data_IF_888569883222
#
_entry.id   IF_888569883222
#
_cell.length_a   1.000
_cell.length_b   1.000
_cell.length_c   1.000
_cell.angle_alpha   90.00
_cell.angle_beta   90.00
_cell.angle_gamma   90.00
#
_symmetry.space_group_name_H-M   'P 1'
#
loop_
_entity.id
_entity.type
_entity.pdbx_description
1 polymer ?
#
# COMPACT_ATOMS: atom_id res chain seq x y z
N UNK A 1 -16.30 7.41 40.32
CA UNK A 1 -15.81 8.43 39.38
C UNK A 1 -14.10 8.44 39.33
N UNK A 2 -13.48 8.05 39.72
CA UNK A 2 -11.96 7.75 39.62
C UNK A 2 -11.99 6.88 38.68
N UNK A 3 -12.51 5.60 39.23
CA UNK A 3 -12.35 4.15 38.46
C UNK A 3 -12.57 4.33 36.95
N UNK A 4 -13.81 5.30 36.59
CA UNK A 4 -13.83 5.45 35.04
C UNK A 4 -12.40 6.34 34.48
N UNK A 5 -11.95 6.95 34.96
CA UNK A 5 -11.14 7.86 34.62
C UNK A 5 -9.65 7.08 34.78
N UNK A 6 -9.40 6.24 35.34
CA UNK A 6 -8.18 5.26 35.32
C UNK A 6 -8.47 4.33 33.95
N UNK A 7 -9.74 3.49 33.67
CA UNK A 7 -10.21 3.00 32.42
C UNK A 7 -9.64 4.00 31.52
N UNK A 8 -10.70 4.98 31.21
CA UNK A 8 -10.19 6.27 30.19
C UNK A 8 -8.26 6.24 30.16
N UNK A 9 -7.61 6.21 30.79
CA UNK A 9 -6.49 6.62 30.94
C UNK A 9 -5.61 5.11 30.43
N UNK A 10 -6.31 3.95 30.73
CA UNK A 10 -5.76 2.86 29.72
C UNK A 10 -5.91 2.75 28.78
N UNK A 11 -7.44 2.73 28.26
CA UNK A 11 -7.84 3.02 26.72
C UNK A 11 -7.14 3.87 25.92
N UNK A 12 -6.77 5.35 26.52
CA UNK A 12 -6.60 6.37 25.33
C UNK A 12 -4.80 5.79 25.67
N UNK A 13 -4.36 5.59 26.47
CA UNK A 13 -2.91 4.49 26.96
C UNK A 13 -2.34 3.70 25.70
N UNK A 14 -3.25 2.58 25.19
CA UNK A 14 -3.03 1.78 24.56
C UNK A 14 -3.37 2.44 23.15
N UNK A 15 -4.01 3.23 22.89
CA UNK A 15 -4.28 3.80 21.46
C UNK A 15 -3.21 4.42 21.07
N UNK A 16 -2.31 5.70 22.30
CA UNK A 16 -1.30 6.46 22.28
C UNK A 16 -0.28 5.69 21.42
N UNK A 17 -0.20 4.36 22.30
CA UNK A 17 1.43 3.68 22.26
C UNK A 17 1.03 3.18 20.94
N UNK A 18 0.23 2.54 20.22
CA UNK A 18 -0.19 2.28 19.20
C UNK A 18 0.31 3.46 17.95
N UNK A 19 -0.28 4.34 18.14
CA UNK A 19 0.35 5.71 17.14
C UNK A 19 1.42 5.80 17.09
N UNK A 20 2.11 5.34 18.52
CA UNK A 20 3.70 5.93 18.20
C UNK A 20 4.58 4.62 17.52
N UNK A 21 3.95 3.24 17.84
CA UNK A 21 4.29 2.25 17.01
C UNK A 21 4.58 1.98 15.16
N UNK A 22 3.28 2.95 14.83
CA UNK A 22 3.25 2.80 13.73
C UNK A 22 4.08 4.32 13.26
N UNK A 23 4.23 4.82 13.99
CA UNK A 23 4.98 6.15 13.37
C UNK A 23 6.85 5.30 13.77
N UNK A 24 7.16 4.70 14.27
CA UNK A 24 8.51 4.16 14.53
C UNK A 24 8.89 3.16 13.51
N UNK A 25 7.93 2.12 12.58
CA UNK A 25 7.47 1.51 11.50
C UNK A 25 7.92 2.17 10.74
N UNK A 26 7.25 2.81 10.23
CA UNK A 26 7.17 3.79 9.19
C UNK A 26 8.11 4.53 8.99
N UNK A 27 8.78 5.08 10.36
CA UNK A 27 10.10 5.65 9.96
C UNK A 27 11.04 4.92 9.69
N UNK A 28 11.20 3.21 10.16
CA UNK A 28 12.20 2.23 10.30
C UNK A 28 12.24 1.89 8.56
N UNK A 29 10.86 1.83 7.78
CA UNK A 29 11.09 1.50 6.32
C UNK A 29 11.14 2.70 4.92
N UNK A 30 11.15 4.28 5.96
CA UNK A 30 11.50 5.10 5.89
C UNK A 30 12.71 5.24 5.39
N UNK A 31 13.69 4.81 6.31
CA UNK A 31 15.60 4.81 6.36
C UNK A 31 15.83 3.74 5.13
N UNK A 32 15.04 2.27 4.61
CA UNK A 32 15.39 1.60 3.91
C UNK A 32 15.16 2.39 2.33
N UNK A 33 14.04 3.22 2.23
CA UNK A 33 13.50 3.63 1.02
C UNK A 33 14.70 5.01 0.75
N UNK A 34 15.23 5.35 1.63
CA UNK A 34 15.95 6.55 1.33
C UNK A 34 17.58 5.96 1.04
N UNK A 35 18.03 4.70 1.58
CA UNK A 35 18.80 3.87 1.43
C UNK A 35 19.10 3.69 0.08
N UNK A 36 17.67 2.93 -0.55
CA UNK A 36 17.69 2.44 -2.05
C UNK A 36 17.48 3.61 -3.18
N UNK A 37 16.77 4.60 -2.53
CA UNK A 37 16.84 5.86 -3.67
C UNK A 37 18.49 6.39 -3.73
N UNK A 38 18.79 6.80 -2.58
CA UNK A 38 20.34 7.08 -2.80
C UNK A 38 21.30 6.56 -3.53
N UNK A 39 20.87 4.93 -3.45
CA UNK A 39 22.10 4.15 -3.84
C UNK A 39 21.38 4.30 -5.61
N UNK A 40 20.50 4.51 -5.82
CA UNK A 40 20.17 4.34 -7.11
C UNK A 40 20.43 5.83 -8.05
N UNK A 41 20.46 6.40 -7.37
CA UNK A 41 20.29 7.88 -7.21
C UNK A 41 22.14 8.16 -7.62
N UNK A 42 23.16 7.49 -6.64
CA UNK A 42 24.73 7.40 -7.16
C UNK A 42 24.87 6.31 -8.10
N UNK A 43 24.15 5.23 -8.19
CA UNK A 43 24.71 4.53 -9.52
C UNK A 43 24.34 5.36 -10.87
N UNK A 44 23.31 6.45 -10.75
CA UNK A 44 22.78 7.05 -12.24
C UNK A 44 23.64 8.08 -12.20
N UNK A 45 24.39 8.95 -11.23
CA UNK A 45 25.70 9.58 -11.13
C UNK A 45 26.29 9.90 -11.81
N UNK A 46 26.47 7.85 -11.55
CA UNK A 46 28.15 7.61 -12.59
C UNK A 46 27.85 7.15 -13.79
N UNK A 47 26.06 7.15 -14.38
CA UNK A 47 26.07 6.86 -15.93
C UNK A 47 26.10 8.49 -16.69
N UNK A 48 25.56 9.14 -15.65
CA UNK A 48 25.38 10.88 -16.27
C UNK A 48 26.99 11.15 -16.55
N UNK A 49 27.74 10.94 -16.00
CA UNK A 49 29.19 11.25 -16.53
C UNK A 49 29.70 11.61 -17.83
N UNK A 50 29.69 12.54 -18.52
CA UNK A 50 29.87 12.92 -20.02
C UNK A 50 30.87 11.80 -20.37
N UNK A 51 32.12 11.38 -20.19
CA UNK A 51 32.60 10.27 -20.65
C UNK A 51 31.79 8.85 -20.34
N UNK A 52 31.53 8.76 -19.61
CA UNK A 52 30.70 7.48 -19.40
C UNK A 52 29.55 7.52 -20.14
N UNK A 53 28.88 8.48 -20.28
CA UNK A 53 27.83 8.56 -21.05
C UNK A 53 27.99 8.33 -22.88
N UNK A 54 29.74 8.63 -23.21
CA UNK A 54 29.54 8.46 -24.87
C UNK A 54 29.91 6.84 -25.29
N UNK A 55 31.02 6.64 -23.67
CA UNK A 55 31.47 5.10 -23.60
C UNK A 55 30.24 4.37 -23.49
N UNK A 56 29.10 4.49 -22.83
CA UNK A 56 28.01 3.98 -22.62
C UNK A 56 26.62 3.75 -23.86
N UNK A 57 26.48 4.67 -24.20
CA UNK A 57 26.16 4.72 -25.65
C UNK A 57 26.36 3.97 -26.90
N UNK A 58 28.15 3.75 -27.20
CA UNK A 58 28.57 3.18 -28.16
C UNK A 58 28.53 1.52 -27.42
N UNK A 59 28.55 1.29 -25.87
CA UNK A 59 28.57 -0.20 -25.50
C UNK A 59 27.44 -0.82 -25.63
N UNK A 60 26.22 0.22 -25.29
CA UNK A 60 25.31 0.11 -25.30
C UNK A 60 24.56 -0.71 -26.26
N UNK A 61 25.05 0.24 -27.24
CA UNK A 61 24.84 -0.26 -29.21
C UNK A 61 25.44 -1.53 -29.60
N UNK A 62 26.98 -1.71 -29.00
CA UNK A 62 27.58 -2.62 -29.36
C UNK A 62 27.57 -4.07 -28.22
N UNK A 63 26.72 -3.98 -27.05
CA UNK A 63 26.07 -4.99 -26.39
C UNK A 63 27.41 -5.38 -25.39
N UNK A 64 28.37 -4.69 -25.20
CA UNK A 64 29.08 -4.96 -24.20
C UNK A 64 28.47 -5.33 -22.40
N UNK A 65 29.49 -6.25 -22.31
CA UNK A 65 28.90 -6.69 -20.73
C UNK A 65 28.80 -5.90 -19.47
N UNK A 66 29.98 -4.82 -19.97
CA UNK A 66 29.72 -4.16 -18.99
C UNK A 66 28.54 -3.02 -18.59
N UNK A 67 27.77 -3.18 -19.91
CA UNK A 67 26.30 -2.03 -19.90
C UNK A 67 25.12 -2.42 -19.86
N UNK A 68 25.03 -4.11 -19.85
CA UNK A 68 24.46 -5.14 -19.34
C UNK A 68 24.31 -5.52 -17.65
N UNK A 69 25.28 -4.85 -16.87
CA UNK A 69 25.28 -5.16 -15.56
C UNK A 69 24.76 -4.26 -15.48
N UNK A 70 25.27 -2.78 -16.09
CA UNK A 70 24.52 -1.39 -15.49
C UNK A 70 23.21 -1.34 -15.27
N UNK A 71 22.65 -2.28 -16.62
CA UNK A 71 21.15 -1.67 -16.91
C UNK A 71 20.64 -3.26 -16.08
N UNK A 72 20.93 -4.10 -15.63
CA UNK A 72 20.80 -4.94 -14.60
C UNK A 72 20.45 -4.62 -13.31
N UNK A 73 21.77 -4.15 -13.15
CA UNK A 73 21.38 -3.39 -11.62
C UNK A 73 20.71 -2.64 -11.58
N UNK A 74 20.22 -1.36 -12.42
CA UNK A 74 19.32 -0.49 -12.00
C UNK A 74 17.98 -1.17 -12.41
N UNK A 75 17.43 -2.22 -12.95
CA UNK A 75 16.63 -2.68 -13.11
C UNK A 75 15.97 -3.45 -12.06
N UNK A 76 17.15 -4.17 -11.51
CA UNK A 76 17.14 -4.73 -9.81
C UNK A 76 16.66 -3.64 -8.47
N UNK A 77 17.12 -2.68 -8.67
CA UNK A 77 17.42 -1.64 -7.55
C UNK A 77 15.80 -1.12 -7.71
N UNK A 78 15.32 -0.53 -9.05
CA UNK A 78 13.73 -0.08 -9.27
C UNK A 78 12.71 -1.32 -8.89
N UNK A 79 13.05 -3.08 -9.14
CA UNK A 79 12.37 -3.54 -8.26
C UNK A 79 11.74 -4.24 -6.77
N UNK A 80 13.78 -3.87 -6.60
CA UNK A 80 13.80 -3.47 -4.98
C UNK A 80 12.50 -2.16 -4.38
N UNK A 81 13.03 -1.25 -4.84
CA UNK A 81 11.90 0.44 -5.03
C UNK A 81 10.43 -0.46 -4.93
N UNK A 82 9.81 -1.13 -5.61
CA UNK A 82 8.55 -1.39 -5.91
C UNK A 82 8.24 -2.21 -4.83
N UNK A 83 9.03 -3.62 -4.72
CA UNK A 83 8.52 -4.02 -3.23
C UNK A 83 8.89 -3.11 -2.17
N UNK A 84 9.57 -2.46 -1.77
CA UNK A 84 9.60 -2.07 -0.35
C UNK A 84 8.58 -0.57 -0.75
N UNK A 85 7.85 -0.21 -1.61
CA UNK A 85 6.82 0.33 -1.73
C UNK A 85 5.72 0.06 -1.35
N UNK A 86 5.38 -1.48 -1.57
CA UNK A 86 4.36 -1.93 -1.75
C UNK A 86 4.11 -2.19 0.01
N UNK A 87 5.16 -2.50 0.29
CA UNK A 87 5.49 -2.94 1.70
C UNK A 87 4.86 -2.13 2.58
N UNK A 88 5.38 -0.62 2.19
CA UNK A 88 5.12 0.57 3.02
C UNK A 88 3.51 1.08 2.97
N UNK A 89 3.15 0.49 1.65
CA UNK A 89 1.71 0.91 1.79
C UNK A 89 0.80 -0.12 2.57
N UNK A 90 1.21 -1.45 2.71
CA UNK A 90 0.54 -2.45 3.07
C UNK A 90 0.79 -2.04 4.37
N UNK A 91 1.88 -1.72 5.47
CA UNK A 91 2.46 -1.22 6.40
C UNK A 91 1.43 -0.04 7.13
N UNK A 92 1.30 0.96 6.26
CA UNK A 92 0.17 1.69 6.16
C UNK A 92 -1.02 1.73 6.15
N UNK A 93 -1.82 0.43 5.89
CA UNK A 93 -3.07 0.21 5.93
C UNK A 93 -3.49 -0.90 6.93
N UNK A 94 -2.48 -1.44 7.75
CA UNK A 94 -2.43 -2.26 8.42
C UNK A 94 -2.94 -1.56 9.57
N UNK A 95 -1.58 -0.46 9.86
CA UNK A 95 -1.76 0.26 10.58
C UNK A 95 -3.12 0.68 11.24
N UNK A 96 -3.44 1.67 10.33
CA UNK A 96 -5.03 2.70 9.68
C UNK A 96 -5.99 1.81 10.52
N UNK A 97 -6.32 -0.03 10.00
CA UNK A 97 -7.30 -0.86 10.50
C UNK A 97 -7.19 -0.93 11.78
N UNK A 98 -5.69 -0.70 12.75
CA UNK A 98 -5.65 -0.90 14.47
C UNK A 98 -6.15 0.03 15.04
N UNK A 99 -5.90 1.50 14.33
CA UNK A 99 -6.29 2.70 14.92
C UNK A 99 -7.85 2.74 14.99
N UNK A 100 -8.58 2.52 13.84
CA UNK A 100 -9.86 2.19 13.61
C UNK A 100 -10.46 1.56 14.99
N UNK A 101 -10.38 -0.03 14.39
CA UNK A 101 -10.45 -0.25 15.63
C UNK A 101 -10.94 -0.23 17.44
N UNK A 102 -9.64 0.37 17.19
CA UNK A 102 -9.70 1.32 18.90
C UNK A 102 -10.27 2.28 19.12
N UNK A 103 -10.69 3.61 18.14
CA UNK A 103 -11.42 4.60 17.90
C UNK A 103 -13.01 3.90 18.08
N UNK A 104 -13.58 2.83 17.53
CA UNK A 104 -14.76 2.33 17.75
C UNK A 104 -14.97 1.66 18.99
N UNK A 105 -14.01 0.82 19.38
CA UNK A 105 -13.98 0.10 20.60
C UNK A 105 -14.18 1.11 21.77
N UNK A 106 -13.04 2.38 22.00
CA UNK A 106 -13.30 3.80 22.87
C UNK A 106 -14.85 4.10 22.65
N UNK A 107 -15.33 4.30 21.40
CA UNK A 107 -16.57 5.31 21.55
C UNK A 107 -17.73 3.83 21.96
N UNK A 108 -17.90 2.50 21.59
CA UNK A 108 -18.77 2.00 22.19
C UNK A 108 -18.29 1.14 23.05
N UNK A 109 -17.58 1.63 24.10
CA UNK A 109 -16.84 1.17 25.37
C UNK A 109 -18.14 1.53 26.20
N UNK A 110 -18.67 0.10 26.96
CA UNK A 110 -19.52 0.67 28.43
C UNK A 110 -18.98 0.59 29.89
N UNK A 111 -18.59 2.03 30.48
CA UNK A 111 -18.49 2.05 31.69
C UNK A 111 -18.87 1.41 33.06
N UNK A 112 -20.08 0.65 32.57
CA UNK A 112 -20.73 -0.14 33.48
C UNK A 112 -20.30 -1.28 33.84
N UNK A 113 -19.62 -2.08 32.58
CA UNK A 113 -19.47 -3.03 32.46
C UNK A 113 -17.72 -3.47 32.85
N UNK A 114 -17.36 -3.87 34.31
CA UNK A 114 -16.03 -3.51 34.71
C UNK A 114 -15.30 -4.98 34.45
N UNK A 115 -15.51 -5.92 33.63
CA UNK A 115 -15.08 -7.29 33.20
C UNK A 115 -13.85 -6.79 32.32
N UNK A 116 -12.72 -7.28 32.85
CA UNK A 116 -11.17 -6.89 32.22
C UNK A 116 -11.16 -6.84 30.67
N UNK A 117 -11.53 -8.29 30.24
CA UNK A 117 -12.18 -8.52 28.55
C UNK A 117 -12.30 -7.51 27.95
N UNK A 118 -13.64 -6.82 28.63
CA UNK A 118 -14.14 -5.22 27.96
C UNK A 118 -12.85 -4.49 27.35
N UNK A 119 -11.52 -4.90 28.41
CA UNK A 119 -10.82 -3.65 28.15
C UNK A 119 -9.62 -3.49 26.92
N UNK A 120 -9.81 -4.84 26.42
CA UNK A 120 -8.72 -4.88 25.17
C UNK A 120 -9.42 -4.86 23.64
N UNK A 121 -9.08 -3.97 23.27
CA UNK A 121 -9.98 -4.30 21.40
C UNK A 121 -9.61 -6.01 20.81
N UNK A 122 -10.79 -6.43 20.75
CA UNK A 122 -11.24 -7.26 20.31
C UNK A 122 -11.10 -7.11 18.33
N UNK A 123 -10.11 -6.99 17.63
CA UNK A 123 -9.70 -6.95 16.55
C UNK A 123 -10.47 -7.85 15.67
N UNK A 124 -10.85 -9.29 15.54
CA UNK A 124 -11.14 -10.03 15.03
C UNK A 124 -13.03 -9.61 14.95
N UNK A 125 -13.47 -9.44 15.98
CA UNK A 125 -15.14 -8.81 16.60
C UNK A 125 -15.25 -7.19 15.12
N UNK A 126 -14.07 -6.14 15.33
CA UNK A 126 -14.37 -5.51 14.43
C UNK A 126 -13.71 -5.97 12.94
N UNK A 127 -13.16 -7.05 12.70
CA UNK A 127 -13.10 -7.53 10.94
C UNK A 127 -14.03 -8.07 10.25
N UNK A 128 -14.78 -8.56 11.44
CA UNK A 128 -15.78 -9.87 11.59
C UNK A 128 -17.00 -9.57 11.82
N UNK A 129 -17.88 -9.51 10.90
CA UNK A 129 -19.73 -8.89 11.46
C UNK A 129 -20.00 -11.05 11.95
N UNK A 130 -20.28 -11.23 12.96
CA UNK A 130 -21.18 -12.27 13.39
C UNK A 130 -22.28 -12.28 13.32
N UNK A 131 -23.19 -13.33 11.98
CA UNK A 131 -24.49 -13.45 12.04
C UNK A 131 -24.82 -14.64 12.65
N UNK A 132 -25.50 -14.49 14.07
CA UNK A 132 -26.24 -16.05 14.25
C UNK A 132 -27.75 -15.93 13.48
N UNK A 133 -27.51 -16.99 12.40
CA UNK A 133 -29.04 -17.53 12.20
C UNK A 133 -29.58 -18.44 12.94
N UNK A 134 -30.51 -17.84 13.57
CA UNK A 134 -31.54 -18.54 14.70
C UNK A 134 -31.89 -19.94 13.84
N UNK A 135 -32.31 -19.89 12.63
CA UNK A 135 -32.67 -21.34 11.93
C UNK A 135 -31.88 -22.50 12.08
N UNK A 136 -30.28 -22.07 11.35
CA UNK A 136 -29.13 -23.32 11.46
C UNK A 136 -28.42 -23.26 12.53
N UNK A 137 -28.34 -22.97 13.25
CA UNK A 137 -27.01 -23.29 14.59
C UNK A 137 -25.45 -22.73 13.96
N UNK A 138 -25.62 -22.18 13.16
CA UNK A 138 -24.98 -22.41 12.29
C UNK A 138 -23.59 -20.32 12.58
N UNK A 139 -22.66 -20.15 12.82
CA UNK A 139 -22.22 -18.97 12.51
C UNK A 139 -21.28 -19.07 11.92
N UNK A 140 -22.04 -17.78 10.98
CA UNK A 140 -20.71 -17.74 9.75
C UNK A 140 -20.65 -16.11 10.22
N UNK A 141 -19.28 -16.41 9.62
CA UNK A 141 -18.25 -14.70 9.59
C UNK A 141 -18.31 -14.12 8.83
N UNK A 142 -18.91 -13.21 8.75
CA UNK A 142 -18.42 -12.54 7.09
C UNK A 142 -18.21 -11.07 7.08
N UNK A 143 -17.14 -10.79 6.39
CA UNK A 143 -16.44 -9.56 6.97
C UNK A 143 -17.23 -8.26 6.92
N UNK A 144 -16.98 -7.61 7.90
CA UNK A 144 -17.67 -6.50 8.44
C UNK A 144 -17.65 -5.54 6.95
N UNK A 145 -18.92 -5.22 6.58
CA UNK A 145 -19.25 -3.83 5.71
C UNK A 145 -18.65 -2.91 5.66
N UNK A 146 -18.32 -2.50 6.88
CA UNK A 146 -17.32 -1.18 7.11
C UNK A 146 -16.03 -0.83 6.09
N UNK A 147 -15.68 -2.27 6.15
CA UNK A 147 -14.40 -3.04 6.05
C UNK A 147 -14.21 -3.07 4.16
N UNK A 148 -15.67 -3.61 3.81
CA UNK A 148 -15.27 -3.50 2.45
C UNK A 148 -15.31 -3.09 1.66
N UNK A 149 -14.39 -2.71 1.54
CA UNK A 149 -12.75 -1.79 0.16
C UNK A 149 -11.84 -2.50 0.50
N UNK A 150 -12.11 -2.81 -1.21
CA UNK A 150 -11.46 -4.13 -1.15
C UNK A 150 -9.63 -3.96 -0.81
N UNK A 151 -9.00 -4.86 -0.45
CA UNK A 151 -7.61 -4.88 -0.01
C UNK A 151 -6.84 -3.80 -0.92
N UNK A 152 -6.73 -3.59 -1.97
CA UNK A 152 -6.21 -3.51 -3.27
C UNK A 152 -6.94 -2.43 -3.67
N UNK A 153 -7.98 -1.33 -3.29
CA UNK A 153 -8.31 -0.55 -4.16
C UNK A 153 -9.02 0.33 -3.65
N UNK A 154 -8.91 1.43 -3.42
CA UNK A 154 -9.84 2.91 -2.97
C UNK A 154 -10.86 2.62 -1.74
N UNK A 155 -10.47 1.57 -0.66
CA UNK A 155 -11.45 1.21 0.26
C UNK A 155 -11.18 1.86 1.55
N UNK A 156 -12.06 3.42 0.93
CA UNK A 156 -11.83 3.85 2.60
C UNK A 156 -12.32 3.78 3.94
N UNK A 157 -12.23 3.21 4.46
CA UNK A 157 -11.62 3.24 5.89
C UNK A 157 -12.02 4.64 6.05
N UNK A 158 -13.26 4.66 7.02
CA UNK A 158 -13.57 5.97 6.95
C UNK A 158 -13.01 7.43 7.90
N UNK A 159 -12.25 8.50 7.33
CA UNK A 159 -11.91 8.88 7.98
C UNK A 159 -12.24 10.04 8.87
N UNK A 160 -11.81 9.98 10.43
CA UNK A 160 -11.89 11.26 11.01
C UNK A 160 -10.31 11.91 10.99
N UNK A 161 -10.29 12.96 10.92
CA UNK A 161 -9.54 14.06 10.40
C UNK A 161 -7.86 13.82 10.07
N UNK A 162 -7.40 13.55 9.24
CA UNK A 162 -6.17 13.87 9.05
C UNK A 162 -5.25 12.35 9.53
N UNK A 163 -5.60 10.81 9.92
CA UNK A 163 -4.47 10.01 10.25
C UNK A 163 -3.39 10.35 9.50
N UNK A 164 -1.92 10.26 10.15
CA UNK A 164 -0.68 10.13 10.06
C UNK A 164 -0.54 9.05 8.67
N UNK A 165 -1.21 7.97 9.18
CA UNK A 165 -1.10 6.62 8.03
C UNK A 165 -1.52 7.10 6.39
N UNK A 166 -2.19 8.56 6.18
CA UNK A 166 -2.54 8.23 4.92
C UNK A 166 -1.14 9.29 4.04
N UNK A 167 -0.45 9.98 5.16
CA UNK A 167 0.95 10.64 4.56
C UNK A 167 1.83 9.14 4.08
N UNK A 168 1.70 7.95 5.16
CA UNK A 168 3.29 7.11 4.59
C UNK A 168 2.14 6.23 3.35
N UNK A 169 0.72 6.18 3.08
CA UNK A 169 0.30 5.58 2.18
C UNK A 169 0.64 6.32 1.05
N UNK A 170 0.72 7.93 0.70
CA UNK A 170 0.31 9.00 -0.34
C UNK A 170 1.90 8.75 -0.16
N UNK A 171 3.24 8.69 0.31
CA UNK A 171 4.42 8.05 0.21
C UNK A 171 4.82 6.93 -0.62
N UNK A 172 3.86 5.91 -0.16
CA UNK A 172 4.54 4.92 -0.95
C UNK A 172 3.97 4.81 -2.09
N UNK A 173 2.60 5.37 -2.72
CA UNK A 173 2.19 5.49 -3.52
C UNK A 173 3.61 6.32 -5.05
N UNK A 174 3.52 7.25 -4.42
CA UNK A 174 4.76 8.48 -5.30
C UNK A 174 5.85 7.50 -5.51
N UNK A 175 6.18 6.96 -4.56
CA UNK A 175 7.64 6.41 -4.89
C UNK A 175 7.62 4.71 -5.46
N UNK A 176 5.95 4.33 -5.13
CA UNK A 176 5.64 3.18 -6.64
C UNK A 176 5.86 3.75 -7.90
N UNK A 177 4.93 4.57 -8.08
CA UNK A 177 4.90 5.30 -9.25
C UNK A 177 6.17 5.66 -9.71
N UNK A 178 6.81 6.38 -9.47
CA UNK A 178 8.02 6.58 -9.80
C UNK A 178 9.07 5.52 -10.44
N UNK A 179 9.17 4.36 -9.14
CA UNK A 179 9.96 3.15 -9.50
C UNK A 179 9.36 2.50 -10.23
N UNK A 180 8.03 2.50 -10.83
CA UNK A 180 7.31 2.38 -12.37
C UNK A 180 8.02 2.64 -13.42
N UNK A 181 7.64 4.01 -13.43
CA UNK A 181 8.30 4.88 -14.69
C UNK A 181 9.63 4.65 -14.89
N UNK A 182 10.72 4.49 -13.77
CA UNK A 182 12.09 3.89 -13.81
C UNK A 182 12.55 2.75 -14.33
N UNK A 183 11.99 1.98 -13.71
CA UNK A 183 11.84 0.62 -14.16
C UNK A 183 11.18 0.32 -15.83
N UNK A 184 10.46 1.31 -16.39
CA UNK A 184 9.83 1.23 -17.65
C UNK A 184 10.80 1.85 -18.26
N UNK A 185 11.24 2.70 -18.14
CA UNK A 185 12.62 2.93 -19.14
C UNK A 185 13.28 2.42 -18.92
N UNK A 186 14.38 1.58 -18.06
CA UNK A 186 15.11 0.91 -18.15
C UNK A 186 15.21 -0.30 -19.20
N UNK A 187 14.12 -0.88 -19.10
CA UNK A 187 13.38 -1.40 -19.73
C UNK A 187 13.38 -1.11 -21.30
N UNK A 188 12.58 0.10 -21.61
CA UNK A 188 12.49 0.72 -23.17
C UNK A 188 14.19 1.12 -23.61
N UNK A 189 15.30 0.72 -22.99
CA UNK A 189 16.69 1.26 -23.03
C UNK A 189 17.55 0.07 -23.50
N UNK A 190 16.82 -1.54 -22.96
CA UNK A 190 16.88 -2.80 -23.47
C UNK A 190 16.66 -2.71 -24.51
N UNK A 191 15.18 -2.40 -24.89
CA UNK A 191 14.70 -2.99 -25.92
C UNK A 191 15.33 -1.60 -27.08
N UNK A 192 15.52 -1.19 -27.23
CA UNK A 192 16.51 0.17 -27.94
C UNK A 192 17.81 -0.65 -28.71
N UNK A 193 18.27 -1.72 -27.96
CA UNK A 193 19.44 -1.82 -28.26
C UNK A 193 19.63 -3.21 -28.41
N UNK A 194 18.81 -4.02 -27.97
CA UNK A 194 18.72 -5.43 -28.41
C UNK A 194 17.94 -5.49 -29.74
N UNK A 195 16.67 -5.33 -29.92
CA UNK A 195 15.86 -5.59 -30.61
C UNK A 195 14.91 -4.25 -31.28
N UNK A 196 14.48 -4.00 -32.16
CA UNK A 196 13.90 -2.85 -32.75
C UNK A 196 12.42 -2.95 -32.43
N UNK A 197 11.70 -1.62 -32.68
CA UNK A 197 10.39 -1.15 -32.80
C UNK A 197 9.33 -1.58 -32.06
N UNK A 198 8.91 -2.85 -32.48
CA UNK A 198 8.46 -3.75 -32.18
C UNK A 198 8.56 -4.25 -30.34
N UNK A 199 8.91 -4.12 -30.23
CA UNK A 199 9.28 -4.56 -28.73
C UNK A 199 8.91 -3.21 -27.53
N UNK A 200 8.87 -1.61 -28.23
CA UNK A 200 8.07 -0.77 -27.83
C UNK A 200 7.16 -1.01 -27.96
N UNK A 201 6.36 -1.35 -29.11
CA UNK A 201 4.78 -1.13 -29.39
C UNK A 201 4.29 -1.89 -28.36
N UNK A 202 4.78 -3.85 -28.02
CA UNK A 202 4.19 -4.44 -27.45
C UNK A 202 4.21 -4.31 -25.88
N UNK A 203 5.28 -3.65 -25.45
CA UNK A 203 5.40 -2.63 -23.85
C UNK A 203 4.40 -1.59 -23.71
N UNK A 204 4.18 -1.09 -24.97
CA UNK A 204 3.39 0.35 -24.38
C UNK A 204 1.88 -0.48 -24.27
N UNK A 205 1.31 -1.31 -25.54
CA UNK A 205 -0.01 -2.16 -25.42
C UNK A 205 0.28 -2.77 -23.74
N UNK A 206 1.03 -3.89 -23.57
CA UNK A 206 1.09 -4.15 -22.19
C UNK A 206 0.75 -3.29 -21.23
N UNK A 207 1.71 -1.89 -20.76
CA UNK A 207 0.98 -1.03 -20.12
C UNK A 207 -0.82 -0.78 -20.00
N UNK A 208 -0.68 -0.50 -21.59
CA UNK A 208 -2.30 -0.05 -21.94
C UNK A 208 -3.63 -0.90 -21.09
N UNK A 209 -2.65 -2.60 -21.72
CA UNK A 209 -3.88 -3.46 -21.09
C UNK A 209 -3.78 -2.98 -19.54
N UNK A 210 -2.50 -2.93 -18.86
CA UNK A 210 -2.63 -3.00 -17.06
C UNK A 210 -3.41 -2.07 -16.97
N UNK A 211 -3.36 -0.98 -17.78
CA UNK A 211 -4.19 0.17 -17.17
C UNK A 211 -5.54 -0.02 -17.51
N UNK A 212 -5.82 -0.27 -18.36
CA UNK A 212 -7.26 -0.82 -19.09
C UNK A 212 -8.03 -1.37 -18.10
N UNK A 213 -7.24 -2.64 -17.65
CA UNK A 213 -7.90 -3.66 -16.44
C UNK A 213 -7.58 -3.38 -15.83
N UNK A 214 -7.23 -2.25 -15.03
CA UNK A 214 -7.20 -1.41 -14.29
C UNK A 214 -8.49 -0.37 -13.92
N UNK A 215 -8.71 -0.49 -15.12
CA UNK A 215 -9.43 0.99 -15.26
C UNK A 215 -11.48 -0.02 -15.23
N UNK A 216 -11.39 -1.08 -16.18
CA UNK A 216 -12.59 -1.54 -16.48
C UNK A 216 -12.36 -1.97 -15.33
N UNK A 217 -11.91 -2.68 -14.26
CA UNK A 217 -12.54 -3.39 -12.60
C UNK A 217 -12.27 -2.22 -11.88
N UNK A 218 -12.38 -1.26 -11.96
CA UNK A 218 -12.33 0.45 -11.43
C UNK A 218 -14.07 0.52 -11.56
N UNK A 219 -14.27 0.33 -12.78
CA UNK A 219 -16.13 0.69 -13.63
C UNK A 219 -16.67 -0.34 -13.09
N UNK A 220 -16.55 -1.88 -13.39
CA UNK A 220 -17.27 -3.04 -12.94
C UNK A 220 -17.62 -3.12 -11.23
N UNK A 221 -16.73 -2.62 -10.53
CA UNK A 221 -16.72 -1.98 -8.90
C UNK A 221 -18.01 -1.40 -8.76
N UNK A 222 -18.01 0.30 -9.19
CA UNK A 222 -18.82 0.61 -9.39
C UNK A 222 -20.31 0.54 -10.06
N UNK A 223 -20.42 -0.21 -11.09
CA UNK A 223 -21.54 -0.58 -11.59
C UNK A 223 -22.07 -1.44 -10.24
N UNK A 224 -21.22 -2.70 -9.35
CA UNK A 224 -21.60 -3.55 -8.56
C UNK A 224 -22.19 -2.86 -7.47
N UNK A 225 -22.44 -1.30 -7.39
CA UNK A 225 -22.53 -0.82 -5.94
C UNK A 225 -23.96 -0.03 -6.68
N UNK A 226 -24.00 0.45 -7.56
CA UNK A 226 -25.30 0.79 -7.85
C UNK A 226 -26.57 0.11 -8.39
N UNK A 227 -26.33 -0.97 -8.24
CA UNK A 227 -27.06 -2.15 -8.38
C UNK A 227 -27.76 -2.63 -7.24
N UNK A 228 -26.83 -2.29 -5.91
CA UNK A 228 -27.24 -2.81 -4.25
C UNK A 228 -28.29 -1.63 -3.82
N UNK A 229 -27.59 -0.16 -3.97
CA UNK A 229 -28.31 0.99 -3.69
C UNK A 229 -30.21 0.99 -4.18
N UNK A 230 -30.01 0.13 -5.03
CA UNK A 230 -31.79 -0.07 -6.13
C UNK A 230 -32.54 -0.64 -5.39
N UNK A 231 -31.88 -2.16 -4.62
CA UNK A 231 -32.28 -3.31 -4.05
C UNK A 231 -32.92 -2.77 -2.71
N UNK A 232 -32.29 -1.64 -2.05
CA UNK A 232 -32.39 -1.19 -0.91
C UNK A 232 -34.26 -0.37 -0.50
N UNK A 233 -34.39 -0.10 -1.73
CA UNK A 233 -35.83 1.08 -2.23
C UNK A 233 -36.85 0.54 -2.51
N UNK A 234 -36.76 -1.29 -2.74
CA UNK A 234 -38.10 -1.84 -3.04
C UNK A 234 -38.63 -2.68 -1.96
#
# INVERSE_FOLDING_TARGET
MEHKLEMYKILYGAYADEIKNLWQRSIFLGAFMVLVWSGYGALQLKAIEPKIVENLAQSVQNGETNTLVYISTSLGLCAVIIVLSWLWIAMAKGSKFVQEAHEEHIKNFDFQNDDIKNLFCDLDSYEYTKHIDSKINTKDKTLNPKLNGGLFFYGVLQPYRYSPSKINIALGWVSCLLGIVLFVAHIMSIFCTTLCLIGCIVLILGIFVVLCFSSKRLKVTLRGRGNIAKKEQE
#
